data_IF_624772249253
#
_entry.id   IF_624772249253
#
_cell.length_a   1.000
_cell.length_b   1.000
_cell.length_c   1.000
_cell.angle_alpha   90.00
_cell.angle_beta   90.00
_cell.angle_gamma   90.00
#
_symmetry.space_group_name_H-M   'P 1'
#
loop_
_entity.id
_entity.type
_entity.pdbx_description
1 polymer ?
#
# COMPACT_ATOMS: atom_id res chain seq x y z
N UNK A 1 -17.42 -8.84 12.89
CA UNK A 1 -18.13 -9.32 11.63
C UNK A 1 -18.45 -7.90 10.68
N UNK A 2 -19.02 -6.88 11.31
CA UNK A 2 -19.28 -5.58 10.83
C UNK A 2 -18.75 -4.64 10.29
N UNK A 3 -17.60 -4.57 11.51
CA UNK A 3 -16.02 -3.81 10.72
C UNK A 3 -15.03 -4.24 9.23
N UNK A 4 -15.42 -5.56 9.38
CA UNK A 4 -14.56 -5.95 7.89
C UNK A 4 -15.22 -5.88 6.96
N UNK A 5 -16.89 -5.78 7.15
CA UNK A 5 -17.46 -5.92 5.88
C UNK A 5 -17.44 -4.51 5.19
N UNK A 6 -17.43 -3.43 6.09
CA UNK A 6 -17.22 -2.15 5.85
C UNK A 6 -16.20 -1.56 4.99
N UNK A 7 -15.22 -2.09 5.97
CA UNK A 7 -14.19 -2.25 5.20
C UNK A 7 -13.67 -2.82 3.62
N UNK A 8 -14.72 -3.69 3.59
CA UNK A 8 -14.40 -3.76 2.16
C UNK A 8 -15.24 -3.54 1.03
N UNK A 9 -16.09 -2.95 1.56
CA UNK A 9 -16.89 -2.07 0.57
C UNK A 9 -16.00 -0.95 0.21
N UNK A 10 -15.13 -0.18 1.23
CA UNK A 10 -14.71 0.70 0.79
C UNK A 10 -13.10 0.91 0.18
N UNK A 11 -12.81 -0.47 -0.07
CA UNK A 11 -11.49 -0.95 -1.10
C UNK A 11 -11.04 -0.78 -2.14
N UNK A 12 -12.12 -0.81 -2.91
CA UNK A 12 -12.39 -1.49 -4.45
C UNK A 12 -12.72 -0.09 -4.81
N UNK A 13 -13.39 0.89 -4.27
CA UNK A 13 -13.19 2.10 -5.26
C UNK A 13 -12.05 3.69 -4.79
N UNK A 14 -11.70 2.93 -3.77
CA UNK A 14 -10.63 3.63 -3.75
C UNK A 14 -9.30 2.70 -4.29
N UNK A 15 -9.45 1.91 -4.69
CA UNK A 15 -8.27 1.39 -5.77
C UNK A 15 -8.26 1.93 -6.87
N UNK A 16 -9.58 1.51 -7.45
CA UNK A 16 -10.29 1.94 -8.94
C UNK A 16 -9.20 2.96 -10.02
N UNK A 17 -8.50 3.95 -9.03
CA UNK A 17 -7.94 5.55 -10.45
C UNK A 17 -6.37 5.07 -9.29
N UNK A 18 -5.84 3.87 -9.05
CA UNK A 18 -4.71 4.03 -8.82
C UNK A 18 -3.91 3.71 -9.73
N UNK A 19 -3.17 4.33 -10.57
CA UNK A 19 -2.08 3.81 -10.93
C UNK A 19 -1.32 2.61 -10.84
N UNK A 20 -0.84 1.84 -12.25
CA UNK A 20 0.01 0.29 -11.67
C UNK A 20 1.08 0.79 -10.40
N UNK A 21 1.82 1.81 -10.95
CA UNK A 21 3.06 2.14 -10.55
C UNK A 21 2.96 2.36 -8.83
N UNK A 22 1.84 2.85 -8.60
CA UNK A 22 1.53 3.47 -6.85
C UNK A 22 0.64 1.65 -6.39
N UNK A 23 -0.19 1.39 -7.14
CA UNK A 23 -0.77 -0.12 -6.69
C UNK A 23 0.86 -1.70 -6.50
N UNK A 24 1.80 -1.64 -7.30
CA UNK A 24 3.17 -2.19 -7.09
C UNK A 24 3.21 -1.74 -5.87
N UNK A 25 3.47 -0.36 -5.53
CA UNK A 25 4.08 -0.39 -4.08
C UNK A 25 3.25 -0.79 -3.14
N UNK A 26 1.90 -0.48 -3.43
CA UNK A 26 0.55 -0.90 -1.87
C UNK A 26 0.71 -2.59 -2.46
N UNK A 27 1.13 -3.10 -2.93
CA UNK A 27 1.43 -4.66 -3.02
C UNK A 27 2.68 -5.03 -2.22
N UNK A 28 3.79 -4.06 -2.87
CA UNK A 28 4.66 -4.17 -2.31
C UNK A 28 4.62 -4.02 -0.81
N UNK A 29 4.54 -3.09 0.10
CA UNK A 29 3.84 -3.04 1.33
C UNK A 29 3.22 -3.63 2.50
N UNK A 30 1.86 -4.36 1.46
CA UNK A 30 1.19 -5.43 2.11
C UNK A 30 2.28 -6.59 1.82
N UNK A 31 3.15 -7.04 1.07
CA UNK A 31 3.66 -8.08 1.49
C UNK A 31 4.81 -8.53 2.54
N UNK A 32 5.45 -6.77 3.21
CA UNK A 32 6.48 -6.69 4.17
C UNK A 32 5.75 -6.34 5.22
N UNK A 33 4.49 -5.66 5.16
CA UNK A 33 3.34 -6.05 6.45
C UNK A 33 3.59 -6.70 6.93
N UNK A 34 4.43 -7.11 8.24
CA UNK A 34 3.84 -8.00 9.34
C UNK A 34 2.99 -7.56 10.24
N UNK A 35 1.58 -8.65 10.34
CA UNK A 35 0.59 -8.41 11.39
C UNK A 35 0.08 -6.50 11.20
N UNK A 36 0.54 -6.26 9.81
CA UNK A 36 -0.38 -4.76 9.82
C UNK A 36 1.40 -3.69 10.42
N UNK A 37 2.55 -3.98 10.61
CA UNK A 37 3.06 -3.18 11.05
C UNK A 37 3.61 -2.38 9.74
N UNK A 38 4.45 -1.16 10.47
CA UNK A 38 4.91 -0.14 9.39
C UNK A 38 6.19 -0.64 8.75
N UNK A 39 6.18 -0.46 7.46
CA UNK A 39 7.28 -0.94 6.60
C UNK A 39 8.35 -0.27 6.19
N UNK A 40 9.57 0.45 6.17
CA UNK A 40 10.74 1.33 5.82
C UNK A 40 10.17 1.10 3.96
N UNK A 41 10.37 2.35 4.47
CA UNK A 41 10.79 2.98 2.58
C UNK A 41 12.06 2.32 1.86
N UNK A 42 13.14 2.16 2.68
CA UNK A 42 14.15 1.08 2.12
C UNK A 42 13.70 -0.61 1.51
N UNK A 43 13.16 -0.92 2.85
CA UNK A 43 12.85 -2.24 2.20
C UNK A 43 11.70 -2.51 0.84
N UNK A 44 10.90 -1.68 0.73
CA UNK A 44 10.21 -1.45 -0.56
C UNK A 44 11.08 -1.48 -1.62
N UNK A 45 11.69 -0.33 -1.92
CA UNK A 45 13.07 -0.07 -2.50
C UNK A 45 13.62 -1.17 -3.18
N UNK A 46 14.27 -2.08 -1.74
CA UNK A 46 15.17 -3.52 -2.02
C UNK A 46 13.97 -4.54 -2.56
N UNK A 47 12.87 -4.71 -2.31
CA UNK A 47 12.03 -5.56 -2.91
C UNK A 47 11.32 -5.09 -4.26
N UNK A 48 11.33 -3.91 -4.62
CA UNK A 48 11.06 -3.57 -5.77
C UNK A 48 12.69 -3.85 -6.63
N UNK A 49 14.08 -4.06 -6.16
CA UNK A 49 14.92 -3.68 -6.83
C UNK A 49 15.07 -2.12 -7.65
N UNK A 50 14.53 -1.51 -7.04
CA UNK A 50 14.56 -0.07 -7.26
C UNK A 50 15.84 1.08 -6.22
N UNK A 51 16.07 2.06 -6.72
CA UNK A 51 16.46 3.43 -5.76
C UNK A 51 15.97 4.30 -5.10
N UNK A 52 16.06 4.60 -3.63
CA UNK A 52 15.01 4.57 -3.06
C UNK A 52 13.86 5.55 -3.48
N UNK A 53 15.47 6.90 -4.15
CA UNK A 53 14.46 8.05 -4.70
C UNK A 53 13.61 7.80 -5.55
N UNK A 54 13.67 6.48 -6.43
CA UNK A 54 12.72 6.32 -7.21
C UNK A 54 10.94 6.14 -6.75
N UNK A 55 10.86 6.24 -5.65
CA UNK A 55 9.54 5.94 -5.03
C UNK A 55 9.06 6.84 -4.51
N UNK A 56 9.75 8.18 -4.52
CA UNK A 56 9.40 9.25 -4.01
C UNK A 56 7.90 9.66 -4.76
N UNK A 57 7.93 10.38 -5.79
CA UNK A 57 6.74 10.35 -6.70
C UNK A 57 5.22 9.75 -6.56
N UNK A 58 6.00 8.32 -6.31
CA UNK A 58 4.22 7.23 -6.46
C UNK A 58 4.09 7.48 -4.58
N UNK A 59 5.09 7.39 -3.96
CA UNK A 59 4.71 7.81 -2.28
C UNK A 59 3.96 9.07 -2.00
N UNK A 60 4.48 9.91 -2.45
CA UNK A 60 3.83 11.42 -2.47
C UNK A 60 2.49 11.38 -2.50
N UNK A 61 2.09 10.47 -4.07
CA UNK A 61 0.59 10.59 -4.41
C UNK A 61 -0.49 9.70 -3.81
N UNK A 62 0.13 8.75 -3.41
CA UNK A 62 -0.44 7.35 -1.94
C UNK A 62 -0.65 8.18 -0.86
N UNK A 63 -0.09 9.00 -0.44
CA UNK A 63 -0.12 10.11 0.40
C UNK A 63 -1.34 10.76 0.66
N UNK A 64 -1.16 11.67 -0.33
CA UNK A 64 -2.21 12.58 -1.07
C UNK A 64 -3.74 11.90 -1.14
N UNK A 65 -3.72 10.79 -1.71
CA UNK A 65 -4.85 9.77 -2.12
C UNK A 65 -5.50 9.43 -0.63
N UNK A 66 -4.54 9.70 0.25
CA UNK A 66 -5.16 9.30 1.97
C UNK A 66 -4.88 7.17 1.95
N UNK A 67 -3.65 6.82 1.08
CA UNK A 67 -3.87 5.61 1.09
C UNK A 67 -2.79 4.78 2.15
N UNK A 68 -1.96 5.88 2.92
CA UNK A 68 -0.64 5.87 3.25
C UNK A 68 -0.71 6.67 4.47
N UNK A 69 0.23 6.40 5.20
CA UNK A 69 0.79 7.13 6.59
C UNK A 69 2.03 7.16 6.51
N UNK A 70 2.84 8.53 6.95
CA UNK A 70 4.05 8.25 7.46
C UNK A 70 3.73 8.31 9.19
N UNK A 71 3.75 7.04 9.84
CA UNK A 71 3.73 7.06 11.01
C UNK A 71 5.35 7.02 11.81
N UNK A 72 6.56 7.12 11.07
CA UNK A 72 7.45 7.58 11.65
C UNK A 72 8.67 8.26 10.64
N UNK A 73 9.52 8.92 10.58
CA UNK A 73 10.03 9.51 8.92
C UNK A 73 10.63 7.95 8.70
N UNK A 74 10.82 7.68 7.48
CA UNK A 74 11.63 6.75 6.30
C UNK A 74 10.57 5.58 6.74
N UNK A 75 9.23 5.50 7.35
CA UNK A 75 8.54 4.25 7.21
C UNK A 75 6.88 4.58 6.61
N UNK A 76 6.04 3.58 6.24
CA UNK A 76 4.95 3.43 5.47
C UNK A 76 3.91 2.79 6.26
N UNK A 77 2.75 3.37 6.07
CA UNK A 77 2.00 1.80 6.57
C UNK A 77 0.21 2.37 6.23
N UNK A 78 -0.57 1.50 5.64
CA UNK A 78 -1.63 1.51 5.24
C UNK A 78 -2.78 2.78 6.12
N UNK A 79 -3.50 3.60 5.38
CA UNK A 79 -4.51 4.47 6.11
C UNK A 79 -5.55 3.88 6.20
N UNK A 80 -6.07 2.94 5.29
CA UNK A 80 -7.47 2.03 5.53
C UNK A 80 -6.90 0.92 6.22
N UNK A 81 -8.16 0.61 7.46
CA UNK A 81 -7.80 -1.01 7.93
C UNK A 81 -8.26 -1.69 6.91
N UNK A 82 -7.23 -2.64 7.19
CA UNK A 82 -7.50 -4.40 6.54
C UNK A 82 -6.90 -4.50 4.54
N UNK A 83 -6.64 -3.35 4.64
CA UNK A 83 -6.27 -2.93 3.11
C UNK A 83 -5.18 -3.48 2.80
N UNK A 84 -4.31 -4.34 3.54
CA UNK A 84 -3.04 -5.19 3.70
C UNK A 84 -4.28 -6.93 3.09
N UNK A 85 -5.26 -7.22 4.13
CA UNK A 85 -5.53 -8.36 3.92
C UNK A 85 -6.69 -8.27 1.80
N UNK A 86 -6.89 -7.12 2.16
CA UNK A 86 -7.64 -6.90 0.70
C UNK A 86 -6.83 -6.60 -0.18
N UNK A 87 -5.51 -6.40 -0.42
CA UNK A 87 -4.73 -6.33 -1.30
C UNK A 87 -4.06 -8.21 -1.25
N UNK A 88 -3.42 -8.65 -0.34
CA UNK A 88 -3.52 -10.22 -0.39
C UNK A 88 -4.49 -11.07 -1.11
N UNK A 89 -5.27 -10.99 -0.59
CA UNK A 89 -6.56 -11.50 -1.04
C UNK A 89 -7.21 -11.72 -2.40
N UNK A 90 -6.57 -10.30 -3.13
CA UNK A 90 -6.65 -9.75 -4.42
C UNK A 90 -5.17 -10.00 -5.27
N UNK A 91 -4.90 -10.91 -5.82
CA UNK A 91 -3.26 -10.99 -6.06
C UNK A 91 -3.51 -10.88 -7.68
N UNK A 92 -4.53 -11.17 -8.26
CA UNK A 92 -4.83 -10.54 -9.53
C UNK A 92 -5.30 -9.35 -10.14
N UNK A 93 -5.24 -8.45 -9.27
CA UNK A 93 -5.05 -6.82 -9.69
C UNK A 93 -4.13 -6.56 -9.49
N UNK A 94 -2.58 -6.91 -9.37
CA UNK A 94 -1.37 -6.59 -8.89
C UNK A 94 -0.69 -6.35 -10.33
N UNK A 95 -0.43 -5.44 -11.14
CA UNK A 95 -0.02 -5.19 -11.79
C UNK A 95 1.35 -5.96 -12.23
N UNK A 96 1.74 -6.36 -13.77
CA UNK A 96 2.74 -7.41 -14.28
C UNK A 96 4.10 -6.57 -13.72
#
# INVERSE_FOLDING_TARGET
EVIRRMGMQVHEPSLHSVPDGELTILYAIAELSENSAMVATGDIATLMQVEPNALSMQRRQLLRRGLLTVPKYGYLNFALPYMREHLLNNPQHRPL
#
